data_IF_955392860309
#
_entry.id   IF_955392860309
#
_cell.length_a   1.000
_cell.length_b   1.000
_cell.length_c   1.000
_cell.angle_alpha   90.00
_cell.angle_beta   90.00
_cell.angle_gamma   90.00
#
_symmetry.space_group_name_H-M   'P 1'
#
loop_
_entity.id
_entity.type
_entity.pdbx_description
1 polymer ?
#
# COMPACT_ATOMS: atom_id res chain seq x y z
N UNK A 1 -17.89 -28.47 6.64
CA UNK A 1 -17.93 -28.73 5.50
C UNK A 1 -18.45 -26.45 4.88
N UNK A 2 -16.94 -26.24 4.26
CA UNK A 2 -16.57 -24.82 4.20
C UNK A 2 -17.52 -23.71 3.68
N UNK A 3 -17.42 -22.77 4.50
CA UNK A 3 -18.21 -21.28 4.47
C UNK A 3 -17.64 -20.88 3.22
N UNK A 4 -18.36 -20.66 2.45
CA UNK A 4 -17.94 -19.31 1.32
C UNK A 4 -17.70 -17.84 1.95
N UNK A 5 -16.73 -17.38 0.89
CA UNK A 5 -15.88 -16.38 1.59
C UNK A 5 -15.40 -15.51 0.48
N UNK A 6 -15.86 -15.73 -0.60
CA UNK A 6 -15.07 -14.91 -1.81
C UNK A 6 -15.49 -14.18 -1.74
N UNK A 7 -15.39 -12.52 -1.50
CA UNK A 7 -16.22 -11.45 -1.84
C UNK A 7 -16.34 -10.99 -3.30
N UNK A 8 -17.25 -11.23 -4.35
CA UNK A 8 -17.16 -10.52 -5.44
C UNK A 8 -17.62 -9.13 -5.40
N UNK A 9 -16.67 -8.27 -5.97
CA UNK A 9 -16.93 -7.03 -6.10
C UNK A 9 -15.39 -6.45 -6.51
N UNK A 10 -15.09 -5.97 -7.70
CA UNK A 10 -14.14 -5.24 -8.38
C UNK A 10 -12.68 -4.97 -7.98
N UNK A 11 -12.47 -5.12 -6.49
CA UNK A 11 -10.89 -4.78 -6.14
C UNK A 11 -10.29 -6.32 -6.13
N UNK A 12 -9.34 -6.32 -6.93
CA UNK A 12 -8.66 -7.44 -6.87
C UNK A 12 -8.25 -8.14 -5.30
N UNK A 13 -8.17 -9.31 -5.11
CA UNK A 13 -7.59 -9.31 -3.16
C UNK A 13 -6.32 -9.39 -3.01
N UNK A 14 -5.61 -8.40 -2.07
CA UNK A 14 -4.71 -7.77 -1.49
C UNK A 14 -4.17 -8.66 -0.89
N UNK A 15 -3.36 -9.20 -0.58
CA UNK A 15 -2.39 -10.27 0.34
C UNK A 15 -1.70 -9.05 1.00
N UNK A 16 -1.26 -9.21 2.31
CA UNK A 16 -0.67 -8.51 3.81
C UNK A 16 0.43 -9.41 3.94
N UNK A 17 1.96 -8.65 3.66
CA UNK A 17 3.00 -9.35 4.60
C UNK A 17 3.13 -8.34 5.75
N UNK A 18 3.90 -9.03 6.88
CA UNK A 18 4.67 -7.60 7.88
C UNK A 18 5.44 -8.13 8.60
N UNK A 19 6.75 -7.27 7.99
CA UNK A 19 7.97 -7.68 9.03
C UNK A 19 8.52 -6.60 9.95
N UNK A 20 8.24 -7.13 11.16
CA UNK A 20 9.24 -5.92 12.12
C UNK A 20 10.88 -5.73 12.00
N UNK A 21 11.31 -4.09 11.92
CA UNK A 21 12.60 -3.94 11.96
C UNK A 21 12.96 -3.15 13.05
N UNK A 22 13.17 -3.62 14.11
CA UNK A 22 13.55 -2.69 15.04
C UNK A 22 11.99 -2.27 15.62
N UNK A 23 11.98 -0.42 15.83
CA UNK A 23 11.56 0.39 15.99
C UNK A 23 10.55 0.84 14.54
N UNK A 24 10.32 0.26 13.55
CA UNK A 24 9.53 0.42 12.36
C UNK A 24 8.97 -1.45 11.87
N UNK A 25 7.41 -0.95 11.57
CA UNK A 25 6.77 -1.95 11.08
C UNK A 25 6.81 -1.59 9.31
N UNK A 26 7.34 -2.66 8.68
CA UNK A 26 7.24 -2.68 7.10
C UNK A 26 5.46 -3.96 6.93
N UNK A 27 4.60 -2.68 6.40
CA UNK A 27 3.50 -3.49 5.85
C UNK A 27 3.63 -3.45 3.97
N UNK A 28 4.00 -4.98 3.40
CA UNK A 28 3.80 -5.14 1.89
C UNK A 28 2.52 -5.67 1.39
N UNK A 29 1.72 -4.45 0.41
CA UNK A 29 0.48 -5.26 -0.01
C UNK A 29 1.15 -5.48 -1.59
N UNK A 30 0.01 -6.89 -1.78
CA UNK A 30 0.50 -7.51 -3.12
C UNK A 30 -1.08 -7.63 -3.59
N UNK A 31 -1.12 -7.28 -4.56
CA UNK A 31 -2.44 -7.65 -5.28
C UNK A 31 -2.27 -9.21 -6.19
N UNK A 32 -2.93 -9.45 -5.38
CA UNK A 32 -2.85 -11.31 -6.21
C UNK A 32 -3.07 -12.10 -7.74
N UNK A 33 -3.88 -10.55 -8.01
CA UNK A 33 -3.47 -10.76 -9.65
C UNK A 33 -2.87 -10.41 -10.79
N UNK A 34 -2.19 -9.37 -10.11
CA UNK A 34 -1.14 -8.78 -11.09
C UNK A 34 0.01 -9.21 -10.67
N UNK A 35 0.17 -9.72 -9.61
CA UNK A 35 1.47 -9.44 -8.74
C UNK A 35 2.47 -8.13 -8.17
N UNK A 36 1.58 -6.89 -8.49
CA UNK A 36 2.12 -5.71 -7.79
C UNK A 36 2.16 -5.57 -6.52
N UNK A 37 3.41 -5.48 -5.77
CA UNK A 37 3.46 -5.59 -4.84
C UNK A 37 3.88 -3.91 -4.39
N UNK A 38 3.80 -3.18 -3.17
CA UNK A 38 4.31 -1.90 -2.68
C UNK A 38 4.44 -2.12 -1.03
N UNK A 39 5.89 -1.59 -0.61
CA UNK A 39 5.92 -1.30 1.03
C UNK A 39 5.73 -0.33 1.36
N UNK A 40 4.94 0.19 2.85
CA UNK A 40 4.63 0.89 3.22
C UNK A 40 5.63 0.40 4.72
N UNK A 41 6.13 1.62 5.08
CA UNK A 41 6.80 1.49 6.81
C UNK A 41 6.56 2.58 7.53
N UNK A 42 6.21 2.62 9.10
CA UNK A 42 5.98 3.14 9.78
C UNK A 42 6.50 2.83 11.31
N UNK A 43 5.60 3.16 12.82
CA UNK A 43 6.44 3.24 13.97
C UNK A 43 5.94 2.05 14.25
N UNK A 44 6.46 1.00 14.71
CA UNK A 44 5.84 -0.51 15.30
C UNK A 44 5.22 -0.47 16.18
N UNK A 45 4.73 0.45 17.20
CA UNK A 45 4.07 1.35 17.68
C UNK A 45 2.51 1.46 17.34
N UNK A 46 2.66 2.25 16.30
CA UNK A 46 1.38 2.81 15.45
C UNK A 46 0.66 2.12 15.15
N UNK A 47 -0.37 2.31 14.43
CA UNK A 47 -1.55 2.22 13.82
C UNK A 47 -1.33 1.11 12.98
N UNK A 48 -1.69 -0.25 13.06
CA UNK A 48 -1.34 -1.42 11.51
C UNK A 48 -2.21 -0.57 10.79
N UNK A 49 -3.34 -0.72 11.16
CA UNK A 49 -4.77 -0.24 10.00
C UNK A 49 -4.45 0.83 9.47
N UNK A 50 -3.95 1.53 10.03
CA UNK A 50 -3.30 3.09 9.14
C UNK A 50 -2.13 2.91 7.74
N UNK A 51 -0.72 1.74 8.21
CA UNK A 51 -0.34 1.45 7.80
C UNK A 51 -0.85 0.65 6.34
N UNK A 52 -1.62 -0.51 6.83
CA UNK A 52 -2.71 -1.09 5.98
C UNK A 52 -3.56 -0.31 4.78
N UNK A 53 -3.95 0.87 5.20
CA UNK A 53 -4.61 1.85 4.19
C UNK A 53 -3.72 2.54 3.65
N UNK A 54 -2.53 3.36 3.94
CA UNK A 54 -1.69 3.58 3.86
C UNK A 54 -1.14 2.73 1.85
N UNK A 55 -0.65 1.39 2.63
CA UNK A 55 -0.50 0.31 1.39
C UNK A 55 -1.08 0.66 0.55
N UNK A 56 -2.63 -0.01 0.80
CA UNK A 56 -3.48 -0.40 -0.07
C UNK A 56 -3.71 1.23 -1.10
N UNK A 57 -3.19 2.25 -0.82
CA UNK A 57 -3.34 3.84 -1.45
C UNK A 57 -2.14 3.27 -2.47
N UNK A 58 -1.51 3.57 -1.92
CA UNK A 58 0.10 3.20 -2.37
C UNK A 58 -0.24 2.25 -3.81
N UNK A 59 -0.50 0.94 -3.86
CA UNK A 59 -0.95 -0.23 -3.95
C UNK A 59 -1.62 0.40 -5.53
N UNK A 60 -3.20 0.94 -5.21
CA UNK A 60 -3.92 1.20 -6.00
C UNK A 60 -3.53 2.75 -6.78
N UNK A 61 -2.81 3.40 -6.34
CA UNK A 61 -1.61 4.06 -7.14
C UNK A 61 -0.71 4.09 -7.82
N UNK A 62 -0.23 3.19 -7.72
CA UNK A 62 1.21 2.39 -8.17
C UNK A 62 0.11 1.59 -9.80
N UNK A 63 -0.88 1.26 -9.41
CA UNK A 63 -1.45 -0.09 -10.61
C UNK A 63 -1.98 1.39 -11.54
N UNK A 64 -2.78 2.51 -10.88
CA UNK A 64 -3.31 3.44 -11.93
C UNK A 64 -1.95 4.00 -12.53
N UNK A 65 -0.57 4.29 -12.19
CA UNK A 65 0.73 5.15 -12.72
C UNK A 65 0.94 3.85 -14.15
N UNK A 66 0.97 2.61 -13.26
CA UNK A 66 1.41 1.84 -14.45
C UNK A 66 0.83 1.78 -16.03
N UNK A 67 -0.72 1.84 -15.41
CA UNK A 67 -1.72 2.06 -16.59
C UNK A 67 -1.29 3.25 -17.19
N UNK A 68 -0.86 4.32 -16.68
CA UNK A 68 -0.27 5.79 -17.44
C UNK A 68 1.21 5.87 -17.22
N UNK A 69 2.41 5.64 -18.08
CA UNK A 69 3.43 6.05 -18.04
C UNK A 69 3.31 8.00 -18.31
N UNK A 70 3.92 8.15 -17.19
CA UNK A 70 4.49 10.04 -17.19
C UNK A 70 3.98 10.94 -16.45
N UNK A 71 4.43 11.10 -14.77
CA UNK A 71 4.93 12.22 -14.67
C UNK A 71 4.65 12.08 -12.80
N UNK A 72 6.00 11.79 -12.32
CA UNK A 72 6.30 12.63 -10.73
C UNK A 72 5.13 13.95 -10.10
N UNK A 73 4.24 13.71 -9.24
CA UNK A 73 3.29 14.62 -9.06
C UNK A 73 4.15 15.64 -8.34
N UNK A 74 3.47 16.98 -8.32
CA UNK A 74 4.84 18.08 -7.85
C UNK A 74 5.15 17.91 -6.26
N UNK A 75 6.76 17.71 -6.34
CA UNK A 75 6.65 18.13 -4.74
C UNK A 75 6.41 19.02 -4.68
N UNK A 76 5.71 19.05 -3.26
CA UNK A 76 5.23 20.03 -2.07
C UNK A 76 6.41 20.44 -1.71
N UNK A 77 6.25 22.06 -2.37
CA UNK A 77 7.26 22.83 -2.25
C UNK A 77 8.17 23.25 -0.88
N UNK A 78 9.10 23.13 -0.69
CA UNK A 78 10.15 23.56 0.71
C UNK A 78 9.83 25.02 0.70
N UNK A 79 9.14 25.46 1.09
CA UNK A 79 9.28 26.85 1.18
C UNK A 79 10.25 27.37 1.87
N UNK A 80 10.79 28.07 1.61
CA UNK A 80 11.91 28.77 2.16
C UNK A 80 11.62 30.05 3.15
N UNK A 81 11.97 29.81 4.29
CA UNK A 81 11.57 30.96 4.82
C UNK A 81 13.14 31.85 5.00
N UNK A 82 12.98 32.77 5.20
CA UNK A 82 14.60 33.70 4.91
C UNK A 82 14.53 34.00 6.75
#
# INVERSE_FOLDING_TARGET
MSAAGGSAGGDGEVLFEFQRVGSYLKVIAIDAATGVEVTVAGPATGSLELLKRTAINKLRFVQSKGAGHGKPGPKPGGGNLY
#
